data_IF_423894920035
#
_entry.id   IF_423894920035
#
_cell.length_a   1.000
_cell.length_b   1.000
_cell.length_c   1.000
_cell.angle_alpha   90.00
_cell.angle_beta   90.00
_cell.angle_gamma   90.00
#
_symmetry.space_group_name_H-M   'P 1'
#
loop_
_entity.id
_entity.type
_entity.pdbx_description
1 polymer ?
#
# COMPACT_ATOMS: atom_id res chain seq x y z
N UNK A 1 6.84 9.16 -7.20
CA UNK A 1 6.51 8.09 -7.52
C UNK A 1 7.98 7.07 -7.94
N UNK A 2 8.70 7.59 -7.55
CA UNK A 2 10.14 6.35 -7.93
C UNK A 2 10.19 5.60 -6.52
N UNK A 3 9.32 5.81 -5.68
CA UNK A 3 9.39 5.14 -4.54
C UNK A 3 8.53 3.41 -5.09
N UNK A 4 7.58 3.47 -6.10
CA UNK A 4 6.65 2.18 -6.10
C UNK A 4 7.30 1.18 -5.89
N UNK A 5 8.71 1.10 -6.78
CA UNK A 5 9.40 -0.27 -7.35
C UNK A 5 10.14 -0.27 -5.94
N UNK A 6 10.65 0.63 -5.08
CA UNK A 6 11.18 -0.15 -3.98
C UNK A 6 10.38 -0.93 -2.72
N UNK A 7 9.04 -1.40 -2.91
CA UNK A 7 7.98 -1.73 -2.50
C UNK A 7 7.26 -3.23 -3.17
N UNK A 8 8.18 -2.59 -4.85
CA UNK A 8 7.78 -4.18 -5.86
C UNK A 8 6.42 -4.24 -6.39
N UNK A 9 5.45 -3.17 -5.83
CA UNK A 9 3.74 -2.87 -6.25
C UNK A 9 3.81 -2.57 -7.41
N UNK A 10 3.71 -3.47 -8.13
CA UNK A 10 3.33 -2.99 -9.82
C UNK A 10 1.98 -3.13 -10.36
N UNK A 11 1.58 -1.91 -10.69
CA UNK A 11 0.04 -1.65 -11.13
C UNK A 11 -0.38 -2.36 -12.45
N UNK A 12 0.87 -2.46 -13.12
CA UNK A 12 0.64 -3.00 -14.67
C UNK A 12 1.63 -3.92 -14.91
N UNK A 13 1.28 -5.57 -15.46
CA UNK A 13 2.53 -6.09 -15.59
C UNK A 13 2.67 -6.25 -17.30
N UNK A 14 4.04 -5.85 -17.55
CA UNK A 14 4.29 -6.11 -18.64
C UNK A 14 3.38 -6.97 -19.34
N UNK A 15 2.96 -6.77 -20.79
CA UNK A 15 1.99 -7.99 -21.14
C UNK A 15 2.57 -9.15 -21.70
N UNK A 16 3.78 -9.18 -22.04
CA UNK A 16 4.57 -10.70 -21.68
C UNK A 16 4.68 -11.49 -20.81
N UNK A 17 4.12 -10.65 -19.57
CA UNK A 17 4.37 -10.57 -17.90
C UNK A 17 3.10 -11.12 -17.30
N UNK A 18 2.45 -10.46 -17.69
CA UNK A 18 0.27 -10.45 -17.49
C UNK A 18 0.08 -11.68 -17.49
N UNK A 19 0.66 -12.71 -16.17
CA UNK A 19 -0.52 -13.60 -16.44
C UNK A 19 -1.83 -13.66 -16.53
N UNK A 20 -2.79 -13.47 -17.05
CA UNK A 20 -4.12 -13.00 -16.52
C UNK A 20 -4.51 -14.11 -15.26
N UNK A 21 -4.74 -14.55 -14.18
CA UNK A 21 -5.10 -16.10 -13.84
C UNK A 21 -6.18 -15.49 -13.39
N UNK A 22 -7.33 -16.50 -13.92
CA UNK A 22 -8.73 -16.17 -14.29
C UNK A 22 -9.55 -15.05 -14.68
N UNK A 23 -9.82 -14.57 -15.79
CA UNK A 23 -10.26 -13.42 -16.14
C UNK A 23 -11.64 -13.85 -15.67
N UNK A 24 -12.88 -13.28 -15.18
CA UNK A 24 -14.39 -13.52 -14.87
C UNK A 24 -14.55 -13.42 -16.10
N UNK A 25 -15.39 -14.88 -16.22
CA UNK A 25 -16.26 -14.71 -17.50
C UNK A 25 -17.36 -13.76 -17.48
N UNK A 26 -18.33 -13.65 -16.45
CA UNK A 26 -18.70 -12.36 -16.69
C UNK A 26 -18.29 -10.87 -15.66
N UNK A 27 -18.22 -10.09 -15.97
CA UNK A 27 -18.21 -8.65 -15.04
C UNK A 27 -19.62 -8.29 -14.20
N UNK A 28 -19.51 -8.95 -13.12
CA UNK A 28 -21.06 -8.78 -11.73
C UNK A 28 -20.62 -7.13 -11.86
N UNK A 29 -21.66 -6.83 -11.02
CA UNK A 29 -22.48 -5.48 -10.53
C UNK A 29 -21.68 -5.43 -9.18
N UNK A 30 -21.69 -6.85 -8.43
CA UNK A 30 -20.59 -7.42 -7.31
C UNK A 30 -19.57 -6.67 -7.04
N UNK A 31 -18.85 -7.22 -8.05
CA UNK A 31 -17.17 -7.21 -8.68
C UNK A 31 -16.96 -5.57 -8.62
N UNK A 32 -17.80 -4.75 -9.15
CA UNK A 32 -17.68 -3.45 -9.27
C UNK A 32 -17.84 -2.90 -7.84
N UNK A 33 -17.98 -3.65 -6.65
CA UNK A 33 -18.15 -2.80 -5.21
C UNK A 33 -17.00 -3.46 -4.48
N UNK A 34 -15.74 -3.85 -4.86
CA UNK A 34 -14.45 -4.59 -4.89
C UNK A 34 -13.41 -3.42 -4.85
N UNK A 35 -12.94 -2.85 -4.07
CA UNK A 35 -12.28 -1.98 -3.75
C UNK A 35 -10.82 -2.67 -3.89
N UNK A 36 -9.90 -2.66 -5.01
CA UNK A 36 -8.77 -3.50 -5.24
C UNK A 36 -7.85 -2.49 -5.28
N UNK A 37 -6.23 -2.68 -4.44
CA UNK A 37 -5.38 -1.61 -4.75
C UNK A 37 -5.28 -2.09 -6.11
N UNK A 38 -4.82 -2.97 -6.75
CA UNK A 38 -4.67 -3.38 -8.47
C UNK A 38 -5.51 -1.99 -9.31
N UNK A 39 -6.47 -1.12 -9.18
CA UNK A 39 -7.31 -0.34 -9.37
C UNK A 39 -6.42 1.13 -9.42
N UNK A 40 -5.31 0.98 -8.60
CA UNK A 40 -4.61 2.52 -8.52
C UNK A 40 -4.30 2.60 -9.69
N UNK A 41 -4.57 3.55 -10.72
CA UNK A 41 -3.97 4.46 -11.79
C UNK A 41 -2.84 5.19 -11.41
N UNK A 42 -2.39 5.16 -10.45
CA UNK A 42 -0.99 5.89 -9.87
C UNK A 42 -0.95 7.29 -10.47
N UNK A 43 -2.23 8.13 -10.16
CA UNK A 43 -1.88 9.65 -10.25
C UNK A 43 -1.57 10.31 -9.13
N UNK A 44 -1.18 9.89 -8.08
CA UNK A 44 -0.51 10.26 -7.53
C UNK A 44 -1.20 11.37 -6.20
N UNK A 45 -2.83 11.38 -6.77
CA UNK A 45 -3.44 12.06 -6.20
C UNK A 45 -3.49 12.51 -4.14
N UNK A 46 -3.71 10.92 -3.90
CA UNK A 46 -3.15 10.83 -2.72
C UNK A 46 -2.20 11.06 -1.36
N UNK A 47 -0.76 11.62 -2.27
CA UNK A 47 0.16 11.84 -1.95
C UNK A 47 -0.28 13.67 -1.62
N UNK A 48 -0.27 13.83 -2.77
CA UNK A 48 -0.59 15.65 -2.89
C UNK A 48 -1.85 15.75 -1.88
N UNK A 49 -2.92 15.21 -1.59
CA UNK A 49 -3.82 15.76 -0.45
C UNK A 49 -3.27 14.97 0.89
N UNK A 50 -2.71 14.55 1.34
CA UNK A 50 -1.64 14.06 2.22
C UNK A 50 -0.84 14.71 3.16
N UNK A 51 -1.15 15.58 4.26
CA UNK A 51 -0.58 16.36 5.17
C UNK A 51 0.65 16.58 5.62
N UNK A 52 0.82 14.75 5.92
CA UNK A 52 2.00 13.99 6.30
C UNK A 52 3.53 14.00 4.81
N UNK A 53 3.06 14.14 3.43
CA UNK A 53 3.85 14.23 2.52
C UNK A 53 4.25 15.77 2.51
N UNK A 54 3.14 16.49 2.98
CA UNK A 54 3.41 17.79 2.80
C UNK A 54 4.57 18.43 3.82
N UNK A 55 5.08 17.62 4.90
CA UNK A 55 5.85 18.07 5.94
C UNK A 55 7.17 17.23 5.29
N UNK A 56 7.06 16.02 4.99
CA UNK A 56 8.95 15.37 4.73
C UNK A 56 8.56 14.90 3.33
N UNK A 57 9.98 15.34 2.95
CA UNK A 57 10.10 14.84 1.23
C UNK A 57 10.53 12.83 1.13
N UNK A 58 11.18 12.54 2.96
CA UNK A 58 11.60 11.63 3.03
C UNK A 58 10.19 10.34 3.40
N UNK A 59 8.83 10.74 3.58
CA UNK A 59 8.13 9.59 3.80
C UNK A 59 7.83 9.22 2.43
N UNK A 60 7.48 7.59 3.20
CA UNK A 60 7.05 6.71 1.57
C UNK A 60 6.00 7.15 1.17
N UNK A 61 4.58 7.82 1.38
CA UNK A 61 3.55 8.04 1.28
C UNK A 61 2.54 7.60 1.15
N UNK A 62 1.14 7.59 0.74
CA UNK A 62 0.19 6.67 1.11
C UNK A 62 0.03 5.45 0.24
N UNK A 63 0.58 6.06 -0.72
CA UNK A 63 0.22 4.80 -2.50
C UNK A 63 1.25 3.86 -1.61
N UNK A 64 2.37 3.92 -1.94
CA UNK A 64 3.68 3.21 -1.60
C UNK A 64 3.13 2.37 -0.12
N UNK A 65 3.09 2.93 1.29
CA UNK A 65 2.66 2.11 2.15
C UNK A 65 1.53 1.20 1.66
N UNK A 66 0.47 1.75 0.78
CA UNK A 66 -0.63 0.73 0.84
C UNK A 66 -0.46 -0.73 -0.47
N UNK A 67 0.91 0.02 -0.95
CA UNK A 67 1.23 -1.09 -2.04
C UNK A 67 1.95 -2.62 -1.46
N UNK A 68 2.70 -1.58 0.06
CA UNK A 68 3.61 -2.88 0.70
C UNK A 68 2.66 -3.52 1.53
N UNK A 69 1.51 -2.75 1.86
CA UNK A 69 0.49 -4.28 2.77
C UNK A 69 -0.45 -5.07 1.46
N UNK A 70 -0.34 -4.83 0.23
CA UNK A 70 -0.78 -5.58 -0.90
C UNK A 70 -0.18 -7.14 -0.97
N UNK A 71 1.36 -6.21 -1.27
CA UNK A 71 2.62 -7.53 -1.26
C UNK A 71 2.94 -8.52 0.13
N UNK A 72 2.61 -7.81 1.09
CA UNK A 72 2.91 -8.45 2.46
C UNK A 72 4.11 -8.81 2.62
N UNK A 73 4.04 -8.61 3.86
CA UNK A 73 5.57 -8.23 4.75
C UNK A 73 6.06 -9.76 5.03
N UNK A 74 5.14 -10.83 4.94
CA UNK A 74 5.76 -12.39 5.41
C UNK A 74 6.27 -12.99 3.97
N UNK A 75 6.44 -12.06 3.18
CA UNK A 75 6.90 -12.82 1.73
C UNK A 75 8.10 -11.96 1.31
N UNK A 76 8.06 -11.04 1.81
CA UNK A 76 9.71 -9.46 1.61
C UNK A 76 10.02 -9.14 3.02
N UNK A 77 10.78 -9.58 3.88
CA UNK A 77 11.15 -9.29 5.07
C UNK A 77 11.99 -8.39 5.23
N UNK A 78 12.51 -7.97 3.86
CA UNK A 78 13.32 -6.20 3.29
C UNK A 78 12.19 -5.30 3.48
N UNK A 79 10.52 -5.64 3.28
CA UNK A 79 10.11 -4.55 3.27
C UNK A 79 9.28 -3.63 4.54
N UNK A 80 9.16 -5.28 5.79
CA UNK A 80 9.28 -4.62 7.09
C UNK A 80 10.60 -3.72 7.58
N UNK A 81 11.52 -3.39 7.06
CA UNK A 81 12.65 -2.63 7.65
C UNK A 81 12.22 -1.53 6.78
N UNK A 82 11.82 -1.13 5.46
CA UNK A 82 11.37 -0.16 4.82
C UNK A 82 10.22 0.62 5.40
N UNK A 83 9.23 -0.47 5.54
CA UNK A 83 8.13 0.44 5.93
C UNK A 83 8.35 0.42 7.46
N UNK A 84 8.86 0.06 8.10
CA UNK A 84 8.89 0.37 10.09
C UNK A 84 10.12 1.42 10.13
N UNK A 85 9.79 2.57 9.72
CA UNK A 85 10.57 3.44 9.44
C UNK A 85 9.78 4.99 10.21
N UNK A 86 10.69 5.71 10.66
CA UNK A 86 9.96 7.21 10.78
C UNK A 86 9.13 7.89 9.49
N UNK A 87 10.18 7.87 8.72
CA UNK A 87 9.53 8.36 7.21
C UNK A 87 9.00 7.12 6.49
N UNK A 88 8.77 6.30 7.06
CA UNK A 88 7.57 4.76 7.06
C UNK A 88 6.48 5.40 7.25
N UNK A 89 5.80 4.13 7.84
CA UNK A 89 4.66 3.42 8.29
C UNK A 89 3.84 4.83 9.68
N UNK A 90 5.14 5.36 10.01
CA UNK A 90 5.04 5.88 11.13
C UNK A 90 4.46 7.85 11.60
N UNK A 91 5.13 7.95 10.05
CA UNK A 91 4.60 9.37 9.59
C UNK A 91 3.20 9.86 9.42
N UNK A 92 2.21 8.35 9.10
CA UNK A 92 1.01 8.08 8.89
C UNK A 92 -0.26 9.21 9.70
N UNK A 93 -0.63 10.05 10.48
CA UNK A 93 -1.35 10.15 11.31
C UNK A 93 -3.22 10.21 11.20
N UNK A 94 -2.92 9.60 10.19
CA UNK A 94 -4.50 8.94 9.97
C UNK A 94 -5.62 10.30 9.62
N UNK A 95 -5.29 10.84 8.67
CA UNK A 95 -5.84 11.84 8.28
C UNK A 95 -6.35 11.68 6.68
N UNK A 96 -6.92 10.33 6.63
CA UNK A 96 -7.57 10.07 5.68
C UNK A 96 -8.30 10.52 4.11
N UNK A 97 -7.15 11.98 4.11
CA UNK A 97 -7.66 12.22 2.92
C UNK A 97 -7.21 11.71 1.56
N UNK A 98 -6.10 10.82 1.97
CA UNK A 98 -5.39 9.71 0.83
C UNK A 98 -6.62 9.01 0.21
N UNK A 99 -7.81 8.72 0.82
CA UNK A 99 -8.73 7.93 0.26
C UNK A 99 -9.89 8.68 -0.03
N UNK A 100 -9.89 9.93 0.66
CA UNK A 100 -11.23 10.92 0.08
C UNK A 100 -11.02 11.62 -1.41
N UNK A 101 -9.78 11.64 -1.90
CA UNK A 101 -9.35 12.24 -3.06
C UNK A 101 -9.01 11.12 -4.12
N UNK A 102 -9.26 10.13 -3.91
CA UNK A 102 -9.22 8.49 -4.88
C UNK A 102 -10.06 8.61 -5.77
N UNK A 103 -9.53 8.88 -6.85
CA UNK A 103 -10.69 8.93 -8.51
C UNK A 103 -11.01 7.32 -8.76
N UNK A 104 -9.92 6.39 -8.48
CA UNK A 104 -10.22 5.08 -8.69
C UNK A 104 -10.82 4.23 -7.30
N UNK A 105 -11.46 5.22 -6.56
CA UNK A 105 -11.90 4.50 -5.42
C UNK A 105 -11.24 3.43 -4.40
N UNK A 106 -9.65 3.41 -4.89
CA UNK A 106 -9.14 2.39 -4.14
C UNK A 106 -8.89 3.41 -2.17
N UNK A 107 -8.82 2.46 -1.30
CA UNK A 107 -8.76 2.64 -0.10
C UNK A 107 -7.03 2.67 0.35
N UNK A 108 -6.35 3.74 0.68
CA UNK A 108 -5.31 3.12 0.74
C UNK A 108 -5.17 3.67 2.26
N UNK A 109 -5.84 4.07 2.86
CA UNK A 109 -5.65 4.64 4.04
C UNK A 109 -6.52 3.54 5.37
N UNK A 110 -7.44 2.78 4.84
CA UNK A 110 -7.21 1.36 5.13
C UNK A 110 -6.43 0.48 4.99
N UNK A 111 -5.54 0.43 4.11
CA UNK A 111 -4.40 -0.44 3.97
C UNK A 111 -3.27 0.72 4.96
N UNK A 112 -2.78 1.09 5.29
CA UNK A 112 -2.06 1.53 5.65
C UNK A 112 -2.14 1.23 7.26
N UNK A 113 -3.80 1.57 7.78
CA UNK A 113 -3.94 0.88 9.15
C UNK A 113 -3.77 -0.94 9.37
N UNK A 114 -4.39 -1.51 7.84
CA UNK A 114 -3.95 -3.12 8.49
C UNK A 114 -2.08 -3.09 8.19
N UNK A 115 -1.71 -2.57 7.87
CA UNK A 115 -0.25 -2.26 7.62
C UNK A 115 0.86 -1.90 8.88
N UNK A 116 -0.44 -0.94 9.49
CA UNK A 116 0.26 -0.88 11.14
C UNK A 116 0.51 -1.82 12.13
N UNK A 117 -1.11 -2.69 11.79
CA UNK A 117 -1.07 -3.88 12.26
C UNK A 117 -0.63 -4.79 11.93
N UNK A 118 0.37 -5.19 11.14
CA UNK A 118 0.85 -6.38 10.58
C UNK A 118 2.16 -5.40 11.22
N UNK A 119 2.72 -4.80 10.98
CA UNK A 119 4.70 -4.63 11.83
C UNK A 119 4.40 -4.61 13.31
N UNK A 120 3.14 -4.10 13.75
CA UNK A 120 3.42 -4.12 15.18
C UNK A 120 3.19 -5.44 15.58
N UNK A 121 2.13 -6.55 14.44
CA UNK A 121 2.18 -7.99 14.88
C UNK A 121 3.68 -8.51 15.10
N UNK A 122 4.36 -7.80 14.28
CA UNK A 122 6.02 -8.60 13.39
C UNK A 122 6.53 -7.91 14.90
N UNK A 123 6.46 -6.86 15.44
CA UNK A 123 7.62 -6.77 16.31
C UNK A 123 7.28 -7.52 17.84
N UNK A 124 6.07 -7.57 18.02
CA UNK A 124 5.51 -8.52 19.09
C UNK A 124 6.32 -9.88 18.93
N UNK A 125 5.83 -10.50 17.85
CA UNK A 125 6.58 -11.94 17.61
C UNK A 125 7.76 -11.73 17.68
N UNK A 126 8.73 -10.81 16.95
CA UNK A 126 10.41 -10.79 17.37
C UNK A 126 10.60 -10.23 18.64
N UNK A 127 10.28 -9.98 19.91
CA UNK A 127 10.09 -9.53 21.14
C UNK A 127 9.66 -10.99 21.63
N UNK A 128 9.10 -11.71 21.51
CA UNK A 128 8.53 -12.96 22.00
C UNK A 128 9.50 -14.32 21.41
N UNK A 129 10.16 -14.15 20.36
CA UNK A 129 10.72 -15.23 19.22
C UNK A 129 12.62 -15.17 20.09
N UNK A 130 13.25 -14.44 20.48
CA UNK A 130 14.73 -14.98 21.12
C UNK A 130 13.86 -15.50 22.55
N UNK A 131 15.24 -16.60 22.05
CA UNK A 131 14.68 -18.14 23.52
C UNK A 131 14.67 -17.86 24.90
#
# INVERSE_FOLDING_TARGET
YSRMETVDARAVLPVPEAEIENPPAEWDAADAQIIRLSDCIECGLCISACPASATSTEYLGPAVLAGAQANGLKRNPELLEIVDSEDGLWRCHSAFECTAVCPSFVDPARRIMDLRMQVVGERFKRLFRKP
#
